data_IF_086651869754
#
_entry.id   IF_086651869754
#
_cell.length_a   1.000
_cell.length_b   1.000
_cell.length_c   1.000
_cell.angle_alpha   90.00
_cell.angle_beta   90.00
_cell.angle_gamma   90.00
#
_symmetry.space_group_name_H-M   'P 1'
#
loop_
_entity.id
_entity.type
_entity.pdbx_description
1 polymer ?
#
# COMPACT_ATOMS: atom_id res chain seq x y z
N UNK A 1 62.20 -13.47 -3.98
CA UNK A 1 61.82 -14.25 -3.30
C UNK A 1 61.76 -13.49 -1.42
N UNK A 2 60.28 -12.68 -1.01
CA UNK A 2 59.92 -13.08 -0.10
C UNK A 2 58.52 -12.75 -0.07
N UNK A 3 57.34 -13.71 0.60
CA UNK A 3 55.88 -13.27 0.62
C UNK A 3 55.20 -13.74 2.08
N UNK A 4 55.45 -12.49 2.76
CA UNK A 4 55.15 -12.64 4.04
C UNK A 4 54.11 -11.58 4.39
N UNK A 5 52.34 -11.82 4.23
CA UNK A 5 51.57 -11.80 5.12
C UNK A 5 51.26 -10.37 6.03
N UNK A 6 50.36 -9.86 5.29
CA UNK A 6 49.25 -8.79 5.99
C UNK A 6 48.76 -9.83 6.71
N UNK A 7 48.77 -9.38 8.58
CA UNK A 7 47.80 -10.02 9.36
C UNK A 7 46.32 -9.01 8.87
N UNK A 8 45.58 -10.29 8.68
CA UNK A 8 44.53 -9.46 8.83
C UNK A 8 44.46 -9.45 10.18
N UNK A 9 43.29 -8.54 10.95
CA UNK A 9 42.59 -8.41 11.71
C UNK A 9 41.51 -8.65 11.82
N UNK A 10 41.28 -10.16 11.85
CA UNK A 10 39.94 -10.03 12.70
C UNK A 10 39.55 -9.46 13.76
N UNK A 11 38.69 -8.64 13.19
CA UNK A 11 37.19 -7.75 13.76
C UNK A 11 36.48 -9.27 14.32
N UNK A 12 35.73 -9.26 15.29
CA UNK A 12 34.73 -10.26 15.69
C UNK A 12 34.06 -9.25 15.46
N UNK A 13 32.80 -9.68 14.40
CA UNK A 13 31.78 -9.44 14.35
C UNK A 13 30.98 -9.86 14.84
N UNK A 14 30.63 -8.84 16.00
CA UNK A 14 29.92 -9.47 16.80
C UNK A 14 27.62 -9.77 16.59
N UNK A 15 28.02 -10.92 16.37
CA UNK A 15 27.07 -10.92 15.93
C UNK A 15 25.67 -10.69 17.07
N UNK A 16 24.90 -9.38 16.76
CA UNK A 16 24.09 -8.95 17.31
C UNK A 16 22.48 -9.26 17.25
N UNK A 17 22.00 -9.97 18.14
CA UNK A 17 20.45 -9.87 17.65
C UNK A 17 19.82 -8.95 18.27
N UNK A 18 18.40 -9.15 17.58
CA UNK A 18 17.74 -7.50 17.33
C UNK A 18 16.78 -7.81 18.96
N UNK A 19 16.74 -6.92 19.97
CA UNK A 19 16.33 -7.24 21.22
C UNK A 19 14.64 -6.50 20.86
N UNK A 20 14.16 -6.56 22.37
CA UNK A 20 12.49 -5.96 22.19
C UNK A 20 12.63 -4.45 21.87
N UNK A 21 13.40 -3.86 22.63
CA UNK A 21 14.33 -2.47 22.17
C UNK A 21 14.10 -2.14 20.86
N UNK A 22 14.95 -3.03 20.46
CA UNK A 22 15.77 -2.56 18.72
C UNK A 22 14.03 -2.18 17.92
N UNK A 23 13.20 -3.91 18.38
CA UNK A 23 11.93 -3.48 17.16
C UNK A 23 10.98 -2.45 17.75
N UNK A 24 11.10 -1.68 19.06
CA UNK A 24 10.39 -0.79 19.58
C UNK A 24 10.66 0.75 18.73
N UNK A 25 11.98 0.50 18.62
CA UNK A 25 12.20 1.47 17.45
C UNK A 25 12.10 1.61 15.94
N UNK A 26 12.19 0.73 15.36
CA UNK A 26 11.90 -0.11 14.23
C UNK A 26 10.56 0.74 14.15
N UNK A 27 9.06 0.34 14.94
CA UNK A 27 8.01 0.37 14.57
C UNK A 27 7.75 2.03 15.30
N UNK A 28 8.62 2.82 16.03
CA UNK A 28 8.59 4.48 15.96
C UNK A 28 9.01 4.80 14.81
N UNK A 29 10.14 4.42 14.32
CA UNK A 29 11.01 5.47 13.53
C UNK A 29 10.43 5.00 11.70
N UNK A 30 9.68 3.94 11.60
CA UNK A 30 8.88 3.24 10.37
C UNK A 30 6.82 3.17 10.80
N UNK A 31 6.75 4.22 11.35
CA UNK A 31 5.37 3.78 12.14
C UNK A 31 4.50 4.38 10.79
N UNK A 32 4.48 5.33 10.08
CA UNK A 32 4.18 5.51 8.91
C UNK A 32 4.19 4.50 7.89
N UNK A 33 5.01 3.53 7.58
CA UNK A 33 5.61 2.84 6.60
C UNK A 33 5.10 1.81 7.00
N UNK A 34 4.65 1.06 7.84
CA UNK A 34 4.27 -0.02 8.53
C UNK A 34 3.11 -0.01 9.14
N UNK A 35 2.52 0.98 9.60
CA UNK A 35 0.81 1.46 9.32
C UNK A 35 0.46 1.13 8.15
N UNK A 36 1.27 2.21 7.03
CA UNK A 36 0.42 1.93 6.07
C UNK A 36 0.20 0.86 5.19
N UNK A 37 1.02 -0.23 5.32
CA UNK A 37 1.57 -1.67 4.74
C UNK A 37 -0.14 -2.18 5.46
N UNK A 38 -0.14 -1.69 7.01
CA UNK A 38 -1.27 -2.24 7.61
C UNK A 38 -2.16 -2.40 7.11
N UNK A 39 -2.69 -0.95 6.98
CA UNK A 39 -3.99 -0.35 6.13
C UNK A 39 -4.06 -1.04 4.57
N UNK A 40 -2.94 -1.27 3.94
CA UNK A 40 -2.71 -1.05 2.35
C UNK A 40 -3.59 -2.82 2.87
N UNK A 41 -3.03 -3.66 3.57
CA UNK A 41 -3.41 -5.35 3.70
C UNK A 41 -4.84 -5.42 4.05
N UNK A 42 -5.85 -4.63 4.82
CA UNK A 42 -6.49 -4.88 5.63
C UNK A 42 -7.99 -4.29 5.06
N UNK A 43 -7.66 -3.08 4.10
CA UNK A 43 -8.10 -2.36 3.61
C UNK A 43 -9.13 -1.24 4.70
N UNK A 44 -8.72 -1.76 6.00
CA UNK A 44 -10.09 -0.86 6.90
C UNK A 44 -9.41 -0.61 8.17
N UNK A 45 -9.33 0.60 8.66
CA UNK A 45 -8.90 1.65 9.78
C UNK A 45 -8.23 0.11 11.60
N UNK A 46 -9.67 0.17 11.80
CA UNK A 46 -9.46 -0.76 12.85
C UNK A 46 -8.83 -2.40 12.68
N UNK A 47 -9.28 -2.59 11.57
CA UNK A 47 -7.93 -3.89 11.28
C UNK A 47 -6.76 -3.29 11.20
N UNK A 48 -6.35 -2.43 10.94
CA UNK A 48 -5.30 -1.55 10.44
C UNK A 48 -4.13 -1.53 11.63
N UNK A 49 -4.99 -1.04 12.59
CA UNK A 49 -4.37 -1.00 13.93
C UNK A 49 -4.34 -2.16 14.85
N UNK A 50 -5.27 -3.35 14.75
CA UNK A 50 -4.58 -4.59 15.57
C UNK A 50 -4.09 -4.95 14.41
N UNK A 51 -3.98 -5.16 13.48
CA UNK A 51 -2.61 -5.41 12.43
C UNK A 51 -1.27 -5.26 13.04
N UNK A 52 -1.18 -3.92 12.87
CA UNK A 52 0.01 -3.34 13.34
C UNK A 52 0.32 -3.67 14.72
N UNK A 53 -0.40 -3.32 15.86
CA UNK A 53 -0.36 -3.60 17.52
C UNK A 53 0.21 -5.22 17.30
N UNK A 54 -0.39 -6.19 16.96
CA UNK A 54 0.05 -7.64 16.83
C UNK A 54 1.18 -7.36 16.04
N UNK A 55 1.50 -7.01 15.28
CA UNK A 55 2.65 -7.47 14.36
C UNK A 55 3.71 -6.50 15.32
N UNK A 56 3.30 -5.66 15.78
CA UNK A 56 4.74 -5.15 17.09
C UNK A 56 4.90 -6.43 17.79
N UNK A 57 3.79 -6.91 18.76
CA UNK A 57 3.64 -7.72 19.62
C UNK A 57 4.80 -9.26 19.20
N UNK A 58 4.19 -9.63 17.56
CA UNK A 58 4.64 -10.72 17.23
C UNK A 58 6.30 -10.97 17.03
N UNK A 59 6.52 -9.60 16.67
CA UNK A 59 8.19 -9.18 16.68
C UNK A 59 8.64 -9.38 17.91
N UNK A 60 8.12 -8.45 18.43
CA UNK A 60 9.17 -8.81 20.23
C UNK A 60 9.21 -10.43 20.57
N UNK A 61 8.25 -11.13 20.41
CA UNK A 61 7.87 -12.50 20.95
C UNK A 61 8.15 -13.79 19.96
N UNK A 62 9.01 -13.36 19.02
CA UNK A 62 9.35 -14.20 17.77
C UNK A 62 10.90 -14.98 18.10
N UNK A 63 11.48 -15.59 17.17
CA UNK A 63 12.84 -16.06 16.88
C UNK A 63 13.15 -14.89 17.03
N UNK A 64 14.74 -15.45 17.26
CA UNK A 64 15.97 -14.22 17.61
C UNK A 64 16.35 -14.06 16.13
N UNK A 65 16.56 -12.91 15.70
CA UNK A 65 17.11 -12.28 14.72
C UNK A 65 18.09 -11.75 14.89
N UNK A 66 18.87 -11.50 13.55
CA UNK A 66 19.75 -10.49 13.59
C UNK A 66 19.37 -9.15 13.24
N UNK A 67 20.18 -8.24 14.66
CA UNK A 67 19.62 -6.91 14.52
C UNK A 67 19.40 -6.00 13.07
N UNK A 68 20.27 -6.23 12.25
CA UNK A 68 19.83 -6.01 10.91
C UNK A 68 19.15 -6.23 9.53
N UNK A 69 18.44 -7.55 10.83
CA UNK A 69 17.17 -7.71 9.71
C UNK A 69 16.09 -7.59 10.29
N UNK A 70 16.21 -6.57 11.37
CA UNK A 70 14.69 -6.51 12.40
C UNK A 70 13.80 -5.52 11.42
N UNK A 71 13.88 -4.70 10.86
CA UNK A 71 13.11 -4.00 10.33
C UNK A 71 12.52 -4.86 8.61
N UNK A 72 13.64 -5.92 7.89
CA UNK A 72 12.61 -6.71 7.03
C UNK A 72 11.36 -7.61 7.86
N UNK A 73 11.98 -8.02 9.06
CA UNK A 73 11.59 -8.76 9.84
C UNK A 73 10.25 -8.26 10.39
N UNK A 74 10.02 -7.02 11.37
CA UNK A 74 9.02 -6.08 11.24
C UNK A 74 7.65 -5.93 10.03
N UNK A 75 8.24 -5.67 9.02
CA UNK A 75 7.57 -5.84 7.90
C UNK A 75 6.80 -7.68 7.64
N UNK A 76 7.65 -8.01 7.60
CA UNK A 76 7.16 -9.64 7.51
C UNK A 76 5.70 -10.08 8.31
N UNK A 77 5.92 -10.01 9.94
CA UNK A 77 5.25 -9.86 11.22
C UNK A 77 3.81 -9.12 10.94
N UNK A 78 4.01 -7.90 10.40
CA UNK A 78 2.63 -7.45 9.87
C UNK A 78 2.14 -8.37 8.91
N UNK A 79 2.73 -8.47 7.68
CA UNK A 79 2.31 -9.40 6.79
C UNK A 79 1.60 -10.50 7.47
N UNK A 80 2.29 -11.30 8.02
CA UNK A 80 1.93 -12.41 8.49
C UNK A 80 0.42 -12.51 9.87
N UNK A 81 0.93 -11.63 10.26
CA UNK A 81 -0.63 -10.81 11.32
C UNK A 81 -1.64 -10.53 10.34
N UNK A 82 -2.05 -10.46 9.47
CA UNK A 82 -2.50 -9.72 8.56
C UNK A 82 -3.24 -10.54 7.92
N UNK A 83 -2.64 -11.38 7.63
CA UNK A 83 -2.65 -12.87 6.95
C UNK A 83 -4.00 -13.93 7.78
N UNK A 84 -3.18 -13.87 8.90
CA UNK A 84 -3.62 -14.94 10.05
C UNK A 84 -5.46 -13.99 9.99
N UNK A 85 -4.96 -13.11 10.27
CA UNK A 85 -6.57 -12.14 10.80
C UNK A 85 -7.73 -12.08 9.18
N UNK A 86 -7.04 -12.14 8.19
CA UNK A 86 -8.21 -12.15 6.96
C UNK A 86 -8.32 -13.10 5.93
N UNK A 87 -6.96 -14.18 6.35
CA UNK A 87 -7.36 -15.70 5.75
C UNK A 87 -7.43 -15.66 4.06
N UNK A 88 -6.50 -14.54 3.20
CA UNK A 88 -6.93 -14.39 1.85
C UNK A 88 -6.66 -15.46 1.43
N UNK A 89 -7.70 -16.28 0.40
CA UNK A 89 -7.52 -17.41 -0.24
C UNK A 89 -8.51 -16.62 -2.23
N UNK A 90 -7.80 -17.62 -2.61
CA UNK A 90 -8.35 -17.54 -4.07
C UNK A 90 -9.78 -18.37 -4.33
N UNK A 91 -9.91 -18.93 -3.70
CA UNK A 91 -11.56 -19.59 -3.54
C UNK A 91 -12.47 -18.76 -3.21
N UNK A 92 -12.20 -17.58 -2.58
CA UNK A 92 -12.79 -17.15 -1.38
C UNK A 92 -13.43 -15.27 -1.81
N UNK A 93 -14.20 -15.56 -2.19
CA UNK A 93 -14.84 -14.06 -2.63
C UNK A 93 -14.89 -13.34 -1.18
N UNK A 94 -14.46 -11.97 -1.01
CA UNK A 94 -14.95 -11.21 0.18
C UNK A 94 -15.95 -10.93 0.36
N UNK A 95 -16.86 -11.99 1.61
CA UNK A 95 -18.07 -11.64 2.11
C UNK A 95 -17.84 -10.16 2.88
N UNK A 96 -18.28 -9.11 1.85
CA UNK A 96 -18.60 -7.43 2.68
C UNK A 96 -18.04 -7.52 3.58
N UNK A 97 -17.10 -6.05 3.11
CA UNK A 97 -16.53 -4.94 3.61
C UNK A 97 -16.00 -3.90 2.98
N UNK A 98 -17.05 -3.99 1.65
CA UNK A 98 -16.10 -2.56 0.71
C UNK A 98 -17.54 -1.62 1.22
N UNK A 99 -17.98 -1.74 2.37
CA UNK A 99 -18.63 -0.03 2.99
C UNK A 99 -17.64 0.44 4.26
N UNK A 100 -16.95 -0.57 4.87
CA UNK A 100 -16.52 0.35 5.79
C UNK A 100 -15.01 0.72 5.21
N UNK A 101 -14.42 -0.13 4.64
CA UNK A 101 -13.03 0.26 3.87
C UNK A 101 -12.88 1.42 2.89
N UNK A 102 -14.41 1.65 3.09
CA UNK A 102 -14.42 3.60 2.43
C UNK A 102 -14.30 4.21 2.81
N UNK A 103 -14.49 4.43 4.18
CA UNK A 103 -13.61 5.27 5.19
C UNK A 103 -12.69 5.82 5.58
N UNK A 104 -12.13 5.01 5.75
CA UNK A 104 -10.67 4.40 6.38
C UNK A 104 -9.47 4.85 5.53
N UNK A 105 -9.81 4.91 3.76
CA UNK A 105 -8.79 5.12 3.57
C UNK A 105 -8.98 6.81 2.87
N UNK A 106 -10.10 7.36 3.10
CA UNK A 106 -10.34 8.23 2.46
C UNK A 106 -9.12 9.47 2.21
N UNK A 107 -8.13 9.78 3.29
CA UNK A 107 -7.07 10.66 3.38
C UNK A 107 -5.92 9.83 2.46
N UNK A 108 -5.86 9.10 1.90
CA UNK A 108 -4.94 8.16 0.81
C UNK A 108 -5.43 8.73 0.04
N UNK A 109 -4.02 8.89 -1.19
CA UNK A 109 -3.80 8.80 -2.82
C UNK A 109 -4.96 8.72 -3.44
N UNK A 110 -5.40 8.81 -4.71
CA UNK A 110 -6.42 8.12 -4.87
C UNK A 110 -6.14 6.61 -5.58
N UNK A 111 -4.61 6.08 -5.75
CA UNK A 111 -3.90 4.95 -6.20
C UNK A 111 -3.66 3.90 -5.10
N UNK A 112 -3.64 4.41 -4.06
CA UNK A 112 -3.64 3.99 -2.32
C UNK A 112 -4.89 3.69 -2.26
N UNK A 113 -6.07 4.24 -2.39
CA UNK A 113 -7.31 4.45 -2.40
C UNK A 113 -8.01 3.05 -3.16
N UNK A 114 -7.21 3.23 -4.58
CA UNK A 114 -7.70 1.95 -5.51
C UNK A 114 -7.37 0.38 -5.03
N UNK A 115 -6.70 1.00 -4.32
CA UNK A 115 -5.72 -0.66 -3.93
C UNK A 115 -6.41 -1.38 -2.99
N UNK A 116 -7.10 -0.28 -1.46
CA UNK A 116 -7.95 -0.97 -0.74
C UNK A 116 -9.23 -1.57 -1.55
N UNK A 117 -9.71 -1.02 -2.71
CA UNK A 117 -10.79 -1.44 -2.95
C UNK A 117 -10.91 -2.71 -4.51
N UNK A 118 -9.48 -3.59 -4.25
CA UNK A 118 -9.33 -4.85 -4.76
C UNK A 118 -9.83 -6.12 -3.70
N UNK A 119 -10.19 -6.83 -4.42
CA UNK A 119 -10.34 -8.15 -3.42
C UNK A 119 -9.77 -8.55 -2.33
N UNK A 120 -9.71 -9.18 -1.37
CA UNK A 120 -8.62 -9.35 -0.34
C UNK A 120 -8.19 -10.30 -0.88
N UNK A 121 -8.31 -11.53 -1.85
CA UNK A 121 -6.85 -12.23 -2.42
C UNK A 121 -5.91 -11.53 -3.17
N UNK A 122 -6.45 -10.77 -4.07
CA UNK A 122 -5.91 -9.60 -4.76
C UNK A 122 -5.44 -8.65 -4.35
N UNK A 123 -5.38 -8.04 -3.41
CA UNK A 123 -5.05 -6.99 -2.48
C UNK A 123 -4.29 -7.51 -1.80
N UNK A 124 -3.68 -8.51 -0.87
CA UNK A 124 -2.62 -8.71 -0.39
C UNK A 124 -1.59 -9.48 -1.55
N UNK A 125 -1.85 -10.11 -3.04
CA UNK A 125 -1.19 -10.30 -3.57
C UNK A 125 0.01 -8.86 -4.14
N UNK A 126 -1.46 -8.13 -4.23
CA UNK A 126 -1.00 -6.82 -5.30
C UNK A 126 0.45 -6.26 -3.94
N UNK A 127 0.17 -5.84 -3.02
CA UNK A 127 0.56 -5.52 -2.05
C UNK A 127 2.01 -5.84 -1.83
N UNK A 128 1.70 -7.62 -1.55
CA UNK A 128 2.48 -8.48 -1.28
C UNK A 128 3.92 -8.62 -2.31
N UNK A 129 3.45 -8.82 -3.83
CA UNK A 129 4.26 -9.37 -4.70
C UNK A 129 4.81 -8.02 -5.50
N UNK A 130 4.55 -6.65 -5.87
CA UNK A 130 4.67 -5.36 -6.14
C UNK A 130 4.73 -4.71 -5.06
N UNK A 131 4.55 -4.13 -3.95
CA UNK A 131 4.80 -3.39 -3.57
C UNK A 131 5.57 -3.64 -2.20
N UNK A 132 6.11 -4.83 -1.67
CA UNK A 132 6.78 -5.34 -0.80
C UNK A 132 7.74 -6.21 -1.72
N UNK A 133 7.38 -6.87 -3.02
CA UNK A 133 8.80 -7.24 -3.82
C UNK A 133 8.98 -8.96 -3.17
N UNK A 134 8.19 -9.31 -2.87
CA UNK A 134 7.91 -10.82 -2.21
C UNK A 134 7.95 -11.57 -3.80
N UNK A 135 8.85 -12.20 -3.86
CA UNK A 135 8.26 -13.49 -5.03
C UNK A 135 7.53 -14.15 -5.12
N UNK A 136 6.70 -14.64 -6.33
CA UNK A 136 5.49 -15.63 -6.73
C UNK A 136 5.69 -16.92 -5.55
N UNK A 137 6.79 -17.00 -5.03
CA UNK A 137 6.85 -18.77 -4.70
C UNK A 137 6.74 -18.41 -3.26
N UNK A 138 7.49 -17.23 -2.66
CA UNK A 138 7.00 -16.89 -1.50
C UNK A 138 5.86 -16.41 -1.29
N UNK A 139 4.90 -15.59 -1.94
CA UNK A 139 3.61 -15.11 -1.08
C UNK A 139 3.15 -16.44 -1.71
N UNK A 140 3.06 -17.38 -2.87
CA UNK A 140 2.64 -19.12 -3.08
C UNK A 140 2.39 -19.60 -1.93
N UNK A 141 3.75 -19.64 -1.01
CA UNK A 141 3.99 -20.45 0.49
C UNK A 141 3.62 -19.32 1.64
N UNK A 142 3.45 -18.30 2.06
CA UNK A 142 2.71 -17.31 2.84
C UNK A 142 0.57 -17.40 2.59
N UNK A 143 0.70 -17.44 1.79
CA UNK A 143 -0.87 -17.20 1.50
C UNK A 143 -1.39 -18.80 0.64
N UNK A 144 -0.88 -19.36 1.22
CA UNK A 144 -1.09 -21.10 0.88
C UNK A 144 -1.78 -21.74 -0.04
N UNK A 145 -1.04 -20.97 -1.39
CA UNK A 145 -1.52 -20.89 -2.48
C UNK A 145 -0.66 -21.51 -3.52
N UNK A 146 -1.18 -21.63 -5.53
CA UNK A 146 0.17 -21.71 -6.31
C UNK A 146 0.80 -20.80 -6.92
N UNK A 147 1.82 -21.10 -7.02
CA UNK A 147 2.28 -19.44 -7.79
C UNK A 147 1.49 -19.11 -9.76
N UNK A 148 1.00 -20.16 -9.97
CA UNK A 148 0.11 -19.19 -10.51
C UNK A 148 -1.40 -18.57 -9.93
N UNK A 149 -1.84 -19.17 -8.97
CA UNK A 149 -3.22 -18.14 -8.52
C UNK A 149 -2.62 -17.06 -7.98
N UNK A 150 -0.60 -16.82 -7.31
CA UNK A 150 -0.55 -15.43 -7.24
C UNK A 150 -0.18 -14.75 -9.25
N UNK A 151 0.59 -15.09 -9.99
CA UNK A 151 0.24 -14.39 -10.81
C UNK A 151 -1.13 -14.36 -11.48
N UNK A 152 -2.12 -15.07 -11.78
CA UNK A 152 -3.49 -14.81 -11.75
C UNK A 152 -3.65 -13.63 -11.56
N UNK A 153 -3.65 -13.86 -9.87
CA UNK A 153 -4.53 -13.05 -8.93
C UNK A 153 -3.79 -11.52 -9.15
N UNK A 154 -2.33 -11.11 -9.31
CA UNK A 154 -1.76 -9.86 -9.60
C UNK A 154 -1.70 -9.77 -10.61
N UNK A 155 -2.44 -10.10 -11.99
CA UNK A 155 -2.52 -9.49 -13.70
C UNK A 155 -4.01 -8.63 -13.26
N UNK A 156 -4.95 -9.78 -12.51
CA UNK A 156 -6.41 -8.83 -12.58
C UNK A 156 -6.03 -7.78 -11.32
N UNK A 157 -5.02 -7.54 -10.23
CA UNK A 157 -5.01 -6.36 -9.54
C UNK A 157 -4.76 -5.14 -10.69
N UNK A 158 -3.48 -5.57 -11.31
CA UNK A 158 -2.76 -4.02 -12.12
C UNK A 158 -4.08 -4.17 -13.09
N UNK A 159 -4.30 -4.70 -13.49
CA UNK A 159 -5.57 -4.43 -14.76
C UNK A 159 -6.62 -3.90 -14.14
N UNK A 160 -7.25 -4.34 -13.21
CA UNK A 160 -8.23 -3.19 -12.15
C UNK A 160 -7.79 -2.02 -11.76
N UNK A 161 -6.76 -1.69 -10.62
CA UNK A 161 -5.79 -0.67 -10.92
C UNK A 161 -5.60 0.45 -12.00
N UNK A 162 -5.19 -0.37 -13.01
CA UNK A 162 -5.43 0.44 -14.53
C UNK A 162 -6.19 1.11 -15.19
N UNK A 163 -7.23 0.41 -15.11
CA UNK A 163 -8.68 1.08 -15.40
C UNK A 163 -9.29 1.84 -14.41
N UNK A 164 -8.98 2.01 -13.21
CA UNK A 164 -9.23 3.40 -12.71
C UNK A 164 -8.73 4.09 -13.05
N UNK A 165 -7.14 4.50 -12.78
CA UNK A 165 -6.22 5.41 -13.42
C UNK A 165 -6.77 5.87 -15.04
N UNK A 166 -7.36 5.02 -15.51
CA UNK A 166 -7.68 5.33 -17.05
C UNK A 166 -8.76 5.92 -17.39
N UNK A 167 -9.90 5.96 -15.97
CA UNK A 167 -11.32 6.45 -15.73
C UNK A 167 -10.91 7.78 -15.03
N UNK A 168 -10.29 8.36 -14.29
CA UNK A 168 -9.74 9.41 -13.64
C UNK A 168 -9.25 10.04 -14.82
N UNK A 169 -8.12 10.10 -15.69
CA UNK A 169 -7.34 10.51 -16.50
C UNK A 169 -9.10 11.25 -17.72
N UNK A 170 -10.00 10.33 -18.16
CA UNK A 170 -10.70 11.08 -19.29
C UNK A 170 -11.64 11.35 -18.73
N UNK A 171 -11.97 11.70 -17.05
CA UNK A 171 -12.86 12.54 -16.40
C UNK A 171 -12.68 14.22 -16.06
N UNK A 172 -10.83 14.34 -16.05
CA UNK A 172 -10.08 15.67 -16.40
C UNK A 172 -10.45 15.97 -17.78
N UNK A 173 -10.35 15.57 -18.64
CA UNK A 173 -10.05 15.99 -20.03
C UNK A 173 -11.53 16.02 -20.66
N UNK A 174 -12.97 15.69 -20.19
CA UNK A 174 -13.97 15.80 -19.73
C UNK A 174 -14.44 17.44 -19.55
N UNK A 175 -13.72 17.99 -18.07
CA UNK A 175 -13.76 19.25 -17.67
C UNK A 175 -13.30 20.34 -18.50
N UNK A 176 -12.48 20.03 -19.17
CA UNK A 176 -11.30 20.73 -19.79
C UNK A 176 -12.41 21.37 -21.44
N UNK A 177 -13.31 20.99 -21.56
CA UNK A 177 -13.97 21.22 -23.17
C UNK A 177 -15.41 21.81 -22.87
N UNK A 178 -15.46 21.97 -21.39
CA UNK A 178 -17.11 22.19 -20.68
C UNK A 178 -16.80 23.85 -20.62
N UNK A 179 -15.81 25.21 -21.02
CA UNK A 179 -16.04 26.38 -20.92
C UNK A 179 -15.49 27.02 -22.23
N UNK A 180 -17.11 26.80 -22.85
CA UNK A 180 -17.41 27.89 -23.88
C UNK A 180 -18.80 28.13 -23.83
N UNK A 181 -18.54 28.54 -22.86
CA UNK A 181 -20.70 29.19 -23.13
C UNK A 181 -20.14 30.85 -23.81
N UNK A 182 -21.35 30.47 -24.25
CA UNK A 182 -21.68 32.20 -25.85
C UNK A 182 -21.69 33.42 -24.44
N UNK A 183 -20.58 34.35 -25.22
CA UNK A 183 -20.62 35.41 -24.61
C UNK A 183 -22.41 36.29 -25.50
N UNK A 184 -23.04 37.32 -24.22
CA UNK A 184 -24.12 37.36 -24.54
C UNK A 184 -23.80 38.64 -25.14
N UNK A 185 -24.76 38.81 -26.21
CA UNK A 185 -24.90 40.01 -27.37
C UNK A 185 -24.68 41.25 -26.75
N UNK A 186 -23.59 42.31 -26.74
CA UNK A 186 -24.20 43.25 -25.93
C UNK A 186 -24.81 44.49 -26.66
N UNK A 187 -26.56 45.06 -26.41
CA UNK A 187 -27.31 45.61 -27.49
C UNK A 187 -26.58 47.00 -27.66
N UNK A 188 -26.39 47.23 -29.28
CA UNK A 188 -26.09 48.72 -29.50
C UNK A 188 -27.52 50.03 -28.94
N UNK A 189 -27.43 50.56 -28.39
CA UNK A 189 -28.44 51.79 -29.33
C UNK A 189 -27.83 53.17 -28.47
N UNK A 190 -27.01 53.76 -29.66
CA UNK A 190 -27.06 55.20 -29.85
C UNK A 190 -28.20 56.18 -29.92
N UNK A 191 -28.14 56.82 -29.41
CA UNK A 191 -28.95 58.29 -29.97
C UNK A 191 -30.62 58.22 -29.54
N UNK A 192 -31.04 59.25 -29.22
CA UNK A 192 -30.98 60.78 -29.94
C UNK A 192 -32.11 61.75 -29.12
N UNK A 193 -31.71 63.10 -28.89
CA UNK A 193 -32.89 63.94 -28.27
C UNK A 193 -34.16 64.04 -28.24
N UNK A 194 -34.61 64.60 -27.49
CA UNK A 194 -36.00 66.22 -27.44
C UNK A 194 -36.13 66.43 -25.69
N UNK A 195 -35.93 67.54 -26.27
CA UNK A 195 -36.59 68.44 -24.80
C UNK A 195 -37.83 68.96 -24.65
N UNK A 196 -37.67 68.96 -22.94
CA UNK A 196 -38.75 70.14 -22.72
C UNK A 196 -38.55 70.35 -21.36
N UNK A 197 -38.29 71.17 -20.74
CA UNK A 197 -38.28 72.66 -19.93
C UNK A 197 -36.62 73.59 -19.67
#
# INVERSE_FOLDING_TARGET
MNIFGSKRVNHPVHVQYATEADFCRVFENEMDRLYLLSLLLTGNEELAQNCFVGGLEDSKNSNPVFKEWAQSWARRTIIINAIRMLAPSPDRKARVAAAEARNALRQLPAELLAVGRLETFERFVFVMSVLETYSDRECALLLNCSSSDVAAARLRAVQQLGRVAAADSKSVNAQSLSTNAPVPAVPEAMGELAATA
#
